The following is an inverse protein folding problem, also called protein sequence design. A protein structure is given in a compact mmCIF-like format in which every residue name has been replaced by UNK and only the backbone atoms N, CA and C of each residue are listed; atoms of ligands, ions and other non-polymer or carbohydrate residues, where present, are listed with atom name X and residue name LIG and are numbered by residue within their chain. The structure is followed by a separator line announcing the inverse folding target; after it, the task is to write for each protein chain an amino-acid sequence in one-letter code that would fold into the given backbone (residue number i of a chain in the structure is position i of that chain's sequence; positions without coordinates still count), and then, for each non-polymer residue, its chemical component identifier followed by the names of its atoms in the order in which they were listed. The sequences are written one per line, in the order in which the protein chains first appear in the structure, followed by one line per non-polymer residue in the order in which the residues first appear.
data_IF_186922827967
#
_entry.id   IF_186922827967
#
_cell.length_a   1.000
_cell.length_b   1.000
_cell.length_c   1.000
_cell.angle_alpha   90.00
_cell.angle_beta   90.00
_cell.angle_gamma   90.00
#
_symmetry.space_group_name_H-M   'P 1'
#
loop_
_entity.id
_entity.type
_entity.pdbx_description
1 polymer ?
#
# COMPACT_ATOMS: atom_id res chain seq x y z
N UNK A 1 3.54 9.54 23.88
CA UNK A 1 4.53 10.75 24.42
C UNK A 1 5.52 10.99 23.55
N UNK A 2 5.73 11.80 22.69
CA UNK A 2 6.69 11.55 21.72
C UNK A 2 7.70 12.88 22.33
N UNK A 3 8.87 12.02 22.53
CA UNK A 3 10.14 12.56 23.44
C UNK A 3 11.41 13.23 22.43
N UNK A 4 10.85 14.06 21.28
CA UNK A 4 11.87 14.82 20.69
C UNK A 4 12.27 15.60 21.42
N UNK A 5 13.48 15.43 21.84
CA UNK A 5 14.61 16.21 22.77
C UNK A 5 15.42 16.75 22.13
N UNK A 6 15.29 18.25 21.53
CA UNK A 6 16.06 19.21 21.11
C UNK A 6 17.21 19.43 21.59
N UNK A 7 18.47 19.69 20.61
CA UNK A 7 19.57 19.89 20.63
C UNK A 7 21.11 20.03 19.48
N UNK A 8 20.70 19.23 18.73
CA UNK A 8 21.00 18.93 17.28
C UNK A 8 20.02 18.91 16.02
N UNK A 9 20.65 18.77 15.03
CA UNK A 9 19.77 17.94 14.19
C UNK A 9 19.53 16.51 13.65
N UNK A 10 18.30 16.12 14.05
CA UNK A 10 18.44 15.12 14.61
C UNK A 10 17.55 14.12 13.27
N UNK A 11 17.69 12.99 12.83
CA UNK A 11 17.23 12.16 12.11
C UNK A 11 15.80 12.46 12.12
N UNK A 12 15.34 11.94 10.77
CA UNK A 12 13.91 11.83 11.08
C UNK A 12 13.19 10.23 11.12
N UNK A 13 12.16 10.49 11.94
CA UNK A 13 12.03 8.61 11.85
C UNK A 13 11.75 7.75 10.91
N UNK A 14 11.05 8.50 9.85
CA UNK A 14 10.73 7.91 8.37
C UNK A 14 12.17 7.36 8.09
N UNK A 15 13.36 8.43 7.84
CA UNK A 15 14.50 7.36 7.57
C UNK A 15 15.29 6.78 8.59
N UNK A 16 14.44 6.72 9.70
CA UNK A 16 15.55 5.46 10.86
C UNK A 16 15.01 4.17 10.26
N UNK A 17 13.32 4.61 9.82
CA UNK A 17 12.75 3.35 9.74
C UNK A 17 12.96 2.64 8.32
N UNK A 18 13.36 3.62 7.59
CA UNK A 18 13.91 3.15 6.13
C UNK A 18 15.14 2.84 5.74
N UNK A 19 16.13 2.77 6.93
CA UNK A 19 17.60 2.36 7.27
C UNK A 19 17.16 1.14 7.67
N UNK A 20 16.25 0.95 8.75
CA UNK A 20 16.55 -0.46 9.72
C UNK A 20 15.54 -1.58 8.18
N UNK A 21 14.65 -0.93 7.73
CA UNK A 21 14.42 -1.73 6.09
C UNK A 21 15.21 -1.78 5.24
N UNK A 22 16.61 -1.56 4.94
CA UNK A 22 17.37 -1.46 3.67
C UNK A 22 16.62 -0.52 2.86
N UNK A 23 15.76 0.56 2.86
CA UNK A 23 15.19 1.17 1.62
C UNK A 23 15.70 2.30 1.45
N UNK A 24 17.21 2.53 1.51
CA UNK A 24 17.73 3.96 1.29
C UNK A 24 18.68 3.55 0.88
N UNK A 25 19.32 4.82 -0.31
CA UNK A 25 21.15 4.82 -0.93
C UNK A 25 22.10 4.71 -0.11
N UNK A 26 22.83 4.28 -0.41
CA UNK A 26 24.32 3.63 -0.19
C UNK A 26 24.79 5.13 0.77
N UNK A 27 24.74 6.52 -0.02
CA UNK A 27 25.45 7.47 0.26
C UNK A 27 24.23 8.06 1.53
N UNK A 28 23.00 7.73 1.50
CA UNK A 28 21.81 7.81 2.93
C UNK A 28 22.32 7.44 4.01
N UNK A 29 22.59 5.88 3.62
CA UNK A 29 23.46 4.89 5.11
C UNK A 29 24.82 5.81 5.38
N UNK A 30 25.59 5.94 4.76
CA UNK A 30 26.50 6.52 5.23
C UNK A 30 26.37 7.85 6.07
N UNK A 31 25.49 9.08 5.74
CA UNK A 31 25.19 9.98 5.97
C UNK A 31 24.32 9.67 7.74
N UNK A 32 23.54 8.45 7.56
CA UNK A 32 22.84 8.55 8.76
C UNK A 32 23.74 7.59 9.85
N UNK A 33 24.98 6.47 9.23
CA UNK A 33 25.81 6.41 10.26
C UNK A 33 26.97 7.37 11.17
N UNK A 34 26.96 8.07 10.28
CA UNK A 34 28.24 9.36 10.63
C UNK A 34 26.92 10.22 11.63
N UNK A 35 25.95 10.28 11.84
CA UNK A 35 24.86 11.24 12.66
C UNK A 35 24.70 10.05 13.70
N UNK A 36 24.59 8.64 13.78
CA UNK A 36 24.47 8.12 14.76
C UNK A 36 25.55 8.18 15.36
N UNK A 37 26.95 8.18 14.87
CA UNK A 37 28.01 8.62 15.87
C UNK A 37 28.06 9.16 16.86
N UNK A 38 27.34 10.65 16.38
CA UNK A 38 26.72 11.85 17.28
C UNK A 38 26.13 12.26 17.98
N UNK A 39 25.21 11.30 17.58
CA UNK A 39 23.66 11.84 18.16
C UNK A 39 23.43 10.32 19.46
N UNK A 40 23.26 10.33 20.65
CA UNK A 40 22.92 9.23 21.51
C UNK A 40 21.21 8.59 21.54
N UNK A 41 20.81 10.08 21.25
CA UNK A 41 19.53 10.35 21.20
C UNK A 41 18.86 9.45 19.73
N UNK A 42 19.34 9.61 19.04
CA UNK A 42 18.79 8.43 17.47
C UNK A 42 19.52 7.53 17.32
N UNK A 43 20.43 7.02 18.23
CA UNK A 43 20.80 6.00 18.65
C UNK A 43 19.72 4.72 19.61
N UNK A 44 18.81 5.36 20.66
CA UNK A 44 18.42 5.15 21.72
C UNK A 44 16.97 4.58 20.94
N UNK A 45 16.69 5.74 19.34
CA UNK A 45 15.60 5.74 18.74
C UNK A 45 15.58 4.83 17.75
N UNK A 46 16.68 4.29 17.47
CA UNK A 46 16.98 3.32 16.92
C UNK A 46 16.92 1.66 17.07
N UNK A 47 17.30 1.76 18.44
CA UNK A 47 17.59 0.47 18.94
C UNK A 47 15.60 0.06 19.90
N UNK A 48 15.07 1.22 20.12
CA UNK A 48 13.46 1.04 20.10
C UNK A 48 12.69 0.82 19.17
N UNK A 49 12.70 1.23 17.61
CA UNK A 49 12.25 0.53 16.66
C UNK A 49 12.87 -1.10 16.20
N UNK A 50 13.99 -1.28 16.51
CA UNK A 50 14.77 -2.83 16.34
C UNK A 50 13.98 -3.58 17.65
N UNK A 51 13.85 -3.47 18.62
CA UNK A 51 12.98 -3.98 19.59
C UNK A 51 11.45 -4.25 19.14
N UNK A 52 10.91 -3.34 18.56
CA UNK A 52 9.55 -3.36 17.93
C UNK A 52 9.63 -4.77 16.72
N UNK A 53 10.81 -3.96 15.84
CA UNK A 53 10.94 -5.25 14.36
C UNK A 53 11.09 -6.81 15.39
N UNK A 54 12.16 -6.91 16.21
CA UNK A 54 12.65 -8.30 16.99
C UNK A 54 11.28 -9.17 17.52
N UNK A 55 10.32 -8.20 18.44
CA UNK A 55 8.76 -8.78 18.68
C UNK A 55 7.99 -9.02 18.13
N UNK A 56 8.06 -8.10 16.76
CA UNK A 56 7.40 -8.87 15.39
C UNK A 56 7.79 -10.35 15.03
N UNK A 57 9.18 -10.66 14.47
CA UNK A 57 9.81 -11.41 13.87
C UNK A 57 9.80 -12.85 15.35
N UNK A 58 8.62 -12.33 16.36
CA UNK A 58 8.77 -14.03 16.96
C UNK A 58 7.26 -14.20 17.34
N UNK A 59 6.33 -13.25 16.01
CA UNK A 59 5.02 -13.92 16.10
C UNK A 59 5.12 -15.28 15.25
N UNK A 60 4.01 -15.95 15.39
CA UNK A 60 4.49 -17.28 14.25
C UNK A 60 3.96 -17.32 12.81
N UNK A 61 4.55 -18.00 11.72
CA UNK A 61 4.45 -17.25 10.87
C UNK A 61 3.39 -18.27 10.02
N UNK A 62 2.06 -17.42 9.78
CA UNK A 62 0.62 -17.95 9.39
C UNK A 62 0.47 -18.55 8.09
N UNK A 63 0.58 -19.83 7.92
CA UNK A 63 0.26 -20.32 6.20
C UNK A 63 -0.71 -19.71 6.16
N UNK A 64 -0.96 -19.00 4.98
CA UNK A 64 -2.20 -18.36 4.17
C UNK A 64 -3.12 -19.50 3.29
N UNK A 65 -4.52 -19.41 4.62
CA UNK A 65 -5.43 -20.56 2.81
C UNK A 65 -5.12 -20.43 2.18
N UNK A 66 -5.35 -21.91 1.25
CA UNK A 66 -5.63 -21.85 -0.46
C UNK A 66 -6.73 -21.05 -1.02
N UNK A 67 -6.18 -20.30 -1.71
CA UNK A 67 -7.44 -19.11 -2.56
C UNK A 67 -7.84 -18.20 -1.63
N UNK A 68 -6.99 -17.42 -1.46
CA UNK A 68 -7.98 -15.83 -1.42
C UNK A 68 -8.48 -15.27 -3.12
N UNK A 69 -8.97 -16.20 -3.58
CA UNK A 69 -9.41 -15.87 -4.68
C UNK A 69 -11.12 -15.24 -5.05
N UNK A 70 -11.19 -13.99 -4.87
CA UNK A 70 -12.33 -13.37 -4.71
C UNK A 70 -12.83 -14.03 -5.68
N UNK A 71 -14.14 -14.60 -5.46
CA UNK A 71 -15.09 -15.75 -6.66
C UNK A 71 -15.14 -14.40 -7.56
N UNK A 72 -14.80 -14.74 -8.83
CA UNK A 72 -15.68 -13.57 -9.92
C UNK A 72 -16.95 -13.57 -10.15
N UNK A 73 -17.04 -12.43 -10.69
CA UNK A 73 -18.92 -12.34 -10.96
C UNK A 73 -19.15 -13.72 -11.25
N UNK A 74 -20.23 -14.39 -11.19
CA UNK A 74 -20.92 -15.70 -11.39
C UNK A 74 -20.72 -15.67 -12.94
N UNK A 75 -20.64 -16.60 -13.93
CA UNK A 75 -20.15 -16.38 -15.44
C UNK A 75 -22.16 -16.42 -15.41
N UNK A 76 -22.07 -15.38 -16.71
CA UNK A 76 -23.50 -14.86 -17.07
C UNK A 76 -24.24 -15.99 -18.08
N UNK A 77 -25.59 -16.12 -17.79
CA UNK A 77 -26.34 -16.87 -17.74
C UNK A 77 -25.86 -17.10 -19.33
N UNK A 78 -25.63 -18.42 -20.05
CA UNK A 78 -25.35 -18.75 -20.88
C UNK A 78 -27.08 -18.94 -21.72
N UNK A 79 -27.23 -17.73 -22.24
CA UNK A 79 -28.06 -17.37 -23.48
C UNK A 79 -28.36 -18.22 -24.92
N UNK A 80 -29.20 -19.53 -24.42
CA UNK A 80 -28.90 -20.32 -25.54
C UNK A 80 -30.17 -19.62 -26.59
N UNK A 81 -29.48 -18.98 -27.72
CA UNK A 81 -30.09 -18.03 -28.89
C UNK A 81 -30.89 -19.32 -29.36
N UNK A 82 -31.97 -18.69 -29.42
CA UNK A 82 -33.09 -19.49 -30.21
C UNK A 82 -33.06 -18.87 -31.43
N UNK A 83 -32.91 -19.93 -32.52
CA UNK A 83 -33.06 -19.45 -34.03
C UNK A 83 -34.21 -19.08 -34.50
N UNK A 84 -34.86 -17.83 -33.95
CA UNK A 84 -35.93 -17.55 -34.77
C UNK A 84 -36.06 -16.14 -34.03
N UNK A 85 -36.54 -15.32 -36.16
CA UNK A 85 -36.25 -14.22 -35.79
C UNK A 85 -37.07 -13.57 -34.57
N UNK A 86 -36.37 -12.73 -34.40
CA UNK A 86 -37.70 -11.53 -33.44
C UNK A 86 -36.70 -9.95 -34.12
N UNK A 87 -38.02 -9.33 -34.91
CA UNK A 87 -37.61 -8.31 -35.70
C UNK A 87 -38.89 -7.31 -34.74
N UNK A 88 -37.87 -6.65 -34.12
CA UNK A 88 -38.51 -5.20 -32.63
C UNK A 88 -39.11 -4.64 -34.30
N UNK A 89 -40.61 -4.41 -34.00
CA UNK A 89 -40.63 -3.28 -35.29
C UNK A 89 -40.62 -2.01 -34.16
N UNK A 90 -40.41 -0.78 -35.07
CA UNK A 90 -40.29 0.68 -33.63
C UNK A 90 -39.89 0.42 -33.08
N UNK A 91 -38.92 1.66 -32.55
CA UNK A 91 -38.84 2.94 -32.24
C UNK A 91 -38.55 3.34 -30.95
N UNK A 92 -37.89 2.61 -29.79
CA UNK A 92 -37.63 3.26 -28.48
C UNK A 92 -35.86 2.55 -28.62
N UNK A 93 -35.50 3.71 -28.83
CA UNK A 93 -34.23 4.13 -28.31
C UNK A 93 -34.02 4.63 -27.54
N UNK A 94 -33.08 4.05 -26.43
CA UNK A 94 -32.80 4.60 -25.30
C UNK A 94 -31.71 5.53 -25.69
N UNK A 95 -31.84 6.74 -25.44
CA UNK A 95 -30.73 8.16 -25.79
C UNK A 95 -29.91 7.95 -24.37
N UNK A 96 -28.82 7.85 -25.66
CA UNK A 96 -27.37 7.82 -24.41
C UNK A 96 -27.13 9.36 -23.80
N UNK A 97 -27.77 9.37 -23.36
CA UNK A 97 -27.08 10.65 -21.94
C UNK A 97 -25.97 10.01 -21.45
N UNK A 98 -24.57 9.91 -22.28
CA UNK A 98 -24.16 11.74 -21.85
C UNK A 98 -23.88 11.77 -20.36
N UNK A 99 -23.27 10.88 -19.54
CA UNK A 99 -22.56 11.29 -17.96
C UNK A 99 -21.21 12.68 -19.04
N UNK A 100 -21.96 14.05 -19.33
CA UNK A 100 -21.48 15.33 -18.69
C UNK A 100 -21.39 15.85 -17.73
N UNK A 101 -20.24 15.40 -16.71
CA UNK A 101 -20.02 16.53 -15.59
C UNK A 101 -19.26 15.51 -14.76
N UNK A 102 -18.43 14.22 -14.57
CA UNK A 102 -17.10 13.67 -13.85
C UNK A 102 -15.87 14.28 -14.66
N UNK A 103 -15.20 15.21 -14.67
CA UNK A 103 -13.94 15.05 -15.35
C UNK A 103 -12.85 15.12 -14.35
N UNK A 104 -12.26 13.47 -14.52
CA UNK A 104 -10.97 13.14 -13.20
C UNK A 104 -10.04 14.06 -14.19
N UNK A 105 -8.78 15.10 -13.18
CA UNK A 105 -8.31 15.66 -13.57
C UNK A 105 -6.77 14.50 -13.99
N UNK A 106 -5.99 14.51 -14.19
CA UNK A 106 -4.78 14.22 -14.87
C UNK A 106 -3.43 14.38 -13.72
#
# INVERSE_FOLDING_TARGET
MLIFRKGHSHIKQDDLSAYLDGQISEADAARIDQRLAQCADCRQELDALRSTVSLLQQMPELTLPRSFIMPGPPPAPIAIRPLLLYVCPSGFTPTRQRWRHWSWPS
#
